data_IF_791295183527
#
_entry.id   IF_791295183527
#
_cell.length_a   1.000
_cell.length_b   1.000
_cell.length_c   1.000
_cell.angle_alpha   90.00
_cell.angle_beta   90.00
_cell.angle_gamma   90.00
#
_symmetry.space_group_name_H-M   'P 1'
#
loop_
_entity.id
_entity.type
_entity.pdbx_description
1 polymer ?
#
# COMPACT_ATOMS: atom_id res chain seq x y z
N UNK A 1 15.94 -5.17 0.11
CA UNK A 1 16.51 -4.97 -1.20
C UNK A 1 17.47 -3.77 -0.93
N UNK A 2 18.76 -4.35 -1.21
CA UNK A 2 19.70 -2.80 -0.82
C UNK A 2 19.70 -1.77 -1.64
N UNK A 3 20.13 -0.83 -1.39
CA UNK A 3 20.39 0.26 -2.26
C UNK A 3 20.86 -0.14 -3.53
N UNK A 4 21.87 -0.80 -3.98
CA UNK A 4 22.17 -1.53 -5.03
C UNK A 4 21.11 -1.49 -6.19
N UNK A 5 20.16 -2.48 -5.36
CA UNK A 5 19.18 -2.79 -6.18
C UNK A 5 18.07 -1.96 -6.39
N UNK A 6 17.85 -0.64 -5.88
CA UNK A 6 17.18 -0.11 -5.89
C UNK A 6 17.32 1.13 -6.65
N UNK A 7 18.73 0.72 -7.02
CA UNK A 7 19.33 2.17 -8.45
C UNK A 7 19.61 0.66 -9.58
N UNK A 8 19.84 -0.44 -9.48
CA UNK A 8 19.88 -1.14 -10.58
C UNK A 8 17.69 -0.96 -11.12
N UNK A 9 17.19 -0.49 -10.50
CA UNK A 9 15.83 -1.03 -10.87
C UNK A 9 15.25 0.72 -11.23
N UNK A 10 15.20 1.58 -10.60
CA UNK A 10 15.83 2.98 -11.73
C UNK A 10 16.21 3.28 -12.52
N UNK A 11 17.57 2.87 -13.04
CA UNK A 11 18.21 2.75 -14.19
C UNK A 11 17.28 1.95 -15.58
N UNK A 12 16.70 1.04 -14.44
CA UNK A 12 15.88 -0.53 -16.00
C UNK A 12 14.98 1.01 -16.04
N UNK A 13 13.88 1.10 -14.83
CA UNK A 13 12.73 2.13 -15.37
C UNK A 13 13.06 3.31 -15.95
N UNK A 14 14.33 4.12 -16.03
CA UNK A 14 14.71 5.22 -16.87
C UNK A 14 14.64 4.90 -18.50
N UNK A 15 15.40 3.56 -18.49
CA UNK A 15 15.35 3.18 -19.78
C UNK A 15 14.45 2.79 -20.28
N UNK A 16 12.83 2.43 -19.81
CA UNK A 16 11.95 2.37 -19.99
C UNK A 16 10.88 2.95 -19.96
N UNK A 17 10.62 4.29 -20.88
CA UNK A 17 9.74 4.98 -20.10
C UNK A 17 8.71 5.41 -20.61
N UNK A 18 8.17 4.09 -20.80
CA UNK A 18 6.93 3.69 -21.44
C UNK A 18 6.04 2.57 -20.43
N UNK A 19 6.99 2.53 -19.22
CA UNK A 19 5.96 1.82 -18.21
C UNK A 19 5.96 2.83 -17.23
N UNK A 20 4.70 2.61 -16.84
CA UNK A 20 4.15 3.42 -15.74
C UNK A 20 4.12 2.12 -14.90
N UNK A 21 4.31 2.72 -13.24
CA UNK A 21 4.26 2.03 -12.37
C UNK A 21 4.28 2.85 -10.79
N UNK A 22 4.24 2.27 -9.64
CA UNK A 22 4.03 2.82 -8.24
C UNK A 22 5.39 1.82 -7.52
N UNK A 23 6.01 3.47 -6.63
CA UNK A 23 6.83 3.05 -5.48
C UNK A 23 5.54 2.62 -4.21
N UNK A 24 6.16 1.43 -3.89
CA UNK A 24 5.49 0.49 -2.52
C UNK A 24 6.61 1.51 -1.70
N UNK A 25 5.71 2.08 -0.33
CA UNK A 25 6.30 2.86 0.66
C UNK A 25 6.59 2.30 1.93
N UNK A 26 5.62 1.22 1.97
CA UNK A 26 5.52 0.79 3.63
C UNK A 26 7.06 -0.23 3.89
N UNK A 27 6.93 0.13 5.16
CA UNK A 27 7.98 -1.22 5.09
C UNK A 27 7.62 -2.56 5.43
N UNK A 28 6.31 -2.72 5.57
CA UNK A 28 5.61 -4.13 5.83
C UNK A 28 5.44 -5.14 4.25
N UNK A 29 5.69 -6.25 4.63
CA UNK A 29 6.10 -7.36 3.36
C UNK A 29 4.73 -8.13 4.27
N UNK A 30 3.81 -8.70 3.40
CA UNK A 30 2.44 -9.53 3.36
C UNK A 30 3.10 -10.77 3.41
N UNK A 31 2.47 -11.95 4.12
CA UNK A 31 2.63 -12.88 3.77
C UNK A 31 1.57 -14.31 4.44
N UNK A 32 1.96 -15.45 4.51
CA UNK A 32 0.82 -16.42 5.14
C UNK A 32 1.77 -17.13 5.93
N UNK A 33 1.41 -17.12 7.29
CA UNK A 33 1.88 -17.49 8.85
C UNK A 33 1.98 -19.27 8.59
N UNK A 34 1.55 -20.21 7.59
CA UNK A 34 0.79 -21.31 8.33
C UNK A 34 2.32 -21.95 8.00
N UNK A 35 2.09 -23.06 9.59
CA UNK A 35 2.86 -24.05 9.66
C UNK A 35 2.80 -25.54 9.39
N UNK A 36 3.30 -26.64 9.43
CA UNK A 36 2.84 -28.13 8.85
C UNK A 36 2.74 -28.57 10.32
N UNK A 37 2.76 -30.08 9.98
CA UNK A 37 2.28 -30.52 11.26
C UNK A 37 3.68 -31.24 12.08
N UNK A 38 4.87 -30.88 11.46
CA UNK A 38 5.83 -30.75 11.92
C UNK A 38 6.58 -29.50 12.39
N UNK A 39 5.33 -28.72 12.60
CA UNK A 39 6.41 -27.54 12.84
C UNK A 39 7.02 -26.50 11.96
N UNK A 40 7.06 -26.98 10.35
CA UNK A 40 7.46 -26.12 9.49
C UNK A 40 7.19 -24.79 8.88
N UNK A 41 7.67 -23.66 8.62
CA UNK A 41 7.11 -22.88 7.82
C UNK A 41 6.61 -23.31 6.61
N UNK A 42 5.35 -23.36 6.16
CA UNK A 42 5.49 -23.25 4.50
C UNK A 42 5.55 -22.49 3.72
N UNK A 43 4.95 -20.90 3.92
CA UNK A 43 5.21 -20.15 2.92
C UNK A 43 6.91 -19.94 2.72
N UNK A 44 7.17 -19.67 1.79
CA UNK A 44 8.78 -18.95 1.24
C UNK A 44 8.79 -17.88 1.49
N UNK A 45 8.29 -16.94 1.42
CA UNK A 45 8.49 -15.44 2.06
C UNK A 45 8.55 -15.42 3.62
N UNK A 46 7.20 -15.95 4.16
CA UNK A 46 7.53 -15.83 5.73
C UNK A 46 8.71 -16.74 6.21
N UNK A 47 9.15 -17.87 5.30
CA UNK A 47 10.56 -18.34 5.71
C UNK A 47 11.85 -17.59 5.40
N UNK A 48 11.49 -16.75 4.63
CA UNK A 48 12.73 -16.03 3.92
C UNK A 48 13.15 -14.71 5.04
N UNK A 49 11.86 -14.28 5.32
CA UNK A 49 11.49 -13.09 6.64
C UNK A 49 11.92 -13.39 7.36
N UNK A 50 11.98 -14.99 8.19
CA UNK A 50 12.39 -14.89 9.22
C UNK A 50 13.67 -15.17 9.30
N UNK A 51 14.54 -15.65 8.26
CA UNK A 51 15.86 -15.84 7.94
C UNK A 51 16.73 -14.44 7.87
N UNK A 52 16.28 -13.58 7.02
CA UNK A 52 16.65 -11.83 7.20
C UNK A 52 16.30 -11.23 8.53
N UNK A 53 15.83 -11.93 9.45
CA UNK A 53 16.26 -11.98 10.72
C UNK A 53 17.24 -13.14 11.68
N UNK A 54 17.58 -13.73 11.24
CA UNK A 54 18.29 -14.50 11.28
C UNK A 54 17.60 -15.60 12.47
N UNK A 55 16.35 -15.97 12.48
CA UNK A 55 15.67 -16.75 13.14
C UNK A 55 15.41 -17.74 11.91
N UNK A 56 15.37 -19.19 12.62
CA UNK A 56 14.49 -20.28 12.30
C UNK A 56 13.56 -20.30 11.39
N UNK A 57 13.50 -20.99 9.90
CA UNK A 57 11.61 -21.30 9.60
C UNK A 57 10.97 -22.14 10.02
N UNK A 58 10.41 -22.06 11.34
CA UNK A 58 9.74 -23.03 12.21
C UNK A 58 8.82 -22.27 13.19
N UNK A 59 8.14 -22.98 14.12
CA UNK A 59 7.42 -22.49 15.17
C UNK A 59 8.10 -21.44 16.03
N UNK A 60 9.60 -21.88 16.52
CA UNK A 60 10.36 -20.78 17.51
C UNK A 60 10.50 -20.04 16.77
N UNK A 61 10.76 -20.04 15.45
CA UNK A 61 11.19 -18.89 15.15
C UNK A 61 10.37 -18.03 15.08
N UNK A 62 9.17 -18.20 14.77
CA UNK A 62 8.10 -17.70 14.67
C UNK A 62 7.78 -16.86 15.95
N UNK A 63 7.78 -17.71 17.01
CA UNK A 63 7.71 -17.40 17.92
C UNK A 63 8.18 -16.11 18.64
N UNK A 64 9.57 -16.27 18.22
CA UNK A 64 10.87 -15.16 18.60
C UNK A 64 9.99 -14.16 17.36
N UNK A 65 9.85 -13.98 16.67
CA UNK A 65 9.70 -13.29 15.41
C UNK A 65 8.42 -11.92 16.01
N UNK A 66 7.24 -12.82 16.74
CA UNK A 66 6.45 -12.69 17.39
C UNK A 66 6.64 -11.75 18.61
N UNK A 67 7.15 -12.33 19.45
CA UNK A 67 7.46 -11.82 20.77
C UNK A 67 8.90 -10.30 20.74
N UNK A 68 9.64 -10.33 19.87
CA UNK A 68 10.37 -9.73 19.33
C UNK A 68 9.95 -8.93 18.61
N UNK A 69 8.53 -8.35 18.40
CA UNK A 69 8.17 -7.15 17.40
C UNK A 69 8.84 -7.32 15.71
N UNK A 70 8.98 -8.53 15.04
CA UNK A 70 9.89 -8.73 13.86
C UNK A 70 8.63 -8.93 13.15
N UNK A 71 7.23 -10.08 13.68
CA UNK A 71 5.99 -10.24 13.10
C UNK A 71 4.90 -10.01 13.52
N UNK A 72 4.06 -9.32 12.56
CA UNK A 72 2.57 -8.94 13.25
C UNK A 72 1.89 -10.12 12.27
N UNK A 73 0.59 -10.79 13.46
CA UNK A 73 -0.52 -11.10 12.95
C UNK A 73 -1.40 -9.83 12.45
N UNK A 74 -2.34 -10.78 11.61
CA UNK A 74 -3.18 -9.97 11.08
C UNK A 74 -4.55 -10.16 11.75
N UNK A 75 -5.42 -9.69 12.48
CA UNK A 75 -6.68 -9.50 13.01
C UNK A 75 -7.71 -9.56 12.34
N UNK A 76 -9.14 -10.02 12.23
CA UNK A 76 -9.91 -9.84 11.93
C UNK A 76 -10.86 -9.25 12.99
N UNK A 77 -11.57 -7.85 13.42
CA UNK A 77 -12.60 -7.37 14.25
C UNK A 77 -13.79 -7.47 13.52
N UNK A 78 -13.87 -8.21 12.75
CA UNK A 78 -15.46 -8.36 12.20
C UNK A 78 -15.72 -6.93 10.82
N UNK A 79 -14.90 -5.91 11.33
CA UNK A 79 -15.33 -4.35 10.57
C UNK A 79 -13.93 -4.25 9.61
N UNK A 80 -13.26 -3.95 10.35
CA UNK A 80 -11.31 -4.14 10.04
C UNK A 80 -10.71 -5.03 9.99
N UNK A 81 -9.58 -5.33 9.27
CA UNK A 81 -7.83 -6.04 9.98
C UNK A 81 -7.24 -4.78 10.35
N UNK A 82 -6.76 -5.62 11.61
CA UNK A 82 -5.75 -4.79 12.30
C UNK A 82 -4.47 -5.48 12.24
N UNK A 83 -3.30 -4.84 12.77
CA UNK A 83 -2.25 -5.69 12.51
C UNK A 83 -1.68 -5.74 14.31
N UNK A 84 -1.71 -6.68 14.88
CA UNK A 84 -1.33 -7.43 16.39
C UNK A 84 0.19 -7.64 16.60
N UNK A 85 0.80 -7.44 17.63
CA UNK A 85 1.93 -7.58 17.93
C UNK A 85 2.56 -8.03 19.00
N UNK A 86 3.77 -8.57 19.46
CA UNK A 86 3.86 -9.50 20.59
C UNK A 86 3.38 -10.66 21.12
N UNK A 87 2.96 -10.75 22.21
CA UNK A 87 1.57 -12.05 22.96
C UNK A 87 1.14 -11.69 22.36
N UNK A 88 -0.03 -11.04 22.29
CA UNK A 88 -1.53 -11.16 21.35
C UNK A 88 -1.02 -11.78 19.93
N UNK A 89 -0.27 -11.09 19.30
CA UNK A 89 0.29 -11.81 17.86
C UNK A 89 0.27 -13.07 17.90
N UNK A 90 1.25 -13.72 18.95
CA UNK A 90 1.41 -15.00 19.30
C UNK A 90 0.34 -15.87 19.87
N UNK A 91 0.00 -15.24 20.80
CA UNK A 91 -1.95 -16.34 21.06
C UNK A 91 -2.90 -16.00 19.94
N UNK A 92 -3.15 -15.09 18.84
CA UNK A 92 -4.11 -15.28 17.76
C UNK A 92 -3.40 -16.40 17.04
N UNK A 93 -2.24 -16.26 16.33
CA UNK A 93 -1.39 -17.18 15.79
C UNK A 93 -1.72 -18.86 16.43
N UNK A 94 -1.56 -18.87 17.65
CA UNK A 94 -1.88 -20.23 18.13
C UNK A 94 -3.02 -20.39 18.24
N UNK A 95 -3.85 -20.23 18.53
CA UNK A 95 -5.54 -20.16 19.11
C UNK A 95 -6.01 -20.49 17.11
N UNK A 96 -5.60 -19.78 16.23
CA UNK A 96 -5.89 -20.51 14.59
C UNK A 96 -5.16 -21.46 14.01
N UNK A 97 -4.74 -22.78 15.11
CA UNK A 97 -3.87 -23.27 14.95
C UNK A 97 -2.33 -23.51 13.71
N UNK A 98 -1.76 -21.98 13.85
CA UNK A 98 -0.61 -21.81 13.51
C UNK A 98 -1.19 -21.58 11.95
N UNK A 99 -1.86 -20.99 11.62
CA UNK A 99 -2.48 -20.78 10.53
C UNK A 99 -2.93 -18.83 10.53
N UNK A 100 -2.76 -18.49 9.10
CA UNK A 100 -3.67 -17.22 8.66
C UNK A 100 -2.13 -15.92 7.79
N UNK A 101 -2.54 -14.84 8.42
CA UNK A 101 -1.88 -14.33 7.62
C UNK A 101 -1.09 -12.88 8.22
N UNK A 102 -0.27 -12.58 7.60
CA UNK A 102 0.92 -11.67 8.89
C UNK A 102 1.60 -10.75 7.58
N UNK A 103 2.97 -9.72 8.46
CA UNK A 103 3.22 -9.19 7.90
C UNK A 103 4.85 -8.70 9.09
N UNK A 104 6.12 -8.85 8.03
CA UNK A 104 7.13 -8.49 8.55
C UNK A 104 7.49 -7.04 8.37
N UNK A 105 8.34 -6.44 8.99
CA UNK A 105 8.86 -4.75 8.19
C UNK A 105 10.55 -5.07 8.18
N UNK A 106 10.75 -5.52 6.96
CA UNK A 106 11.49 -6.61 6.22
C UNK A 106 12.09 -5.39 4.68
N UNK A 107 11.33 -4.25 4.60
CA UNK A 107 11.51 -3.81 3.42
C UNK A 107 12.23 -2.24 4.02
N UNK A 108 13.39 -1.96 3.64
CA UNK A 108 14.46 -0.76 3.90
C UNK A 108 13.81 0.52 3.30
N UNK A 109 13.90 1.38 4.63
CA UNK A 109 13.55 2.67 4.15
C UNK A 109 14.59 3.55 2.99
N UNK A 110 15.52 3.15 2.74
CA UNK A 110 16.55 3.89 1.79
C UNK A 110 15.66 3.38 0.75
N UNK A 111 15.80 2.14 -0.08
CA UNK A 111 15.68 1.65 -1.20
C UNK A 111 14.18 2.32 -1.34
N UNK A 112 13.17 1.99 -0.52
CA UNK A 112 12.00 2.46 -0.50
C UNK A 112 11.62 3.99 -0.98
N UNK A 113 12.52 4.73 -0.51
CA UNK A 113 12.52 6.51 -0.48
C UNK A 113 13.12 6.96 -1.51
N UNK A 114 14.54 5.98 -2.28
CA UNK A 114 14.96 6.43 -3.28
C UNK A 114 14.39 6.45 -4.94
N UNK A 115 13.29 5.05 -4.56
CA UNK A 115 12.39 4.56 -5.93
C UNK A 115 10.77 5.45 -5.94
N UNK A 116 11.02 5.90 -4.73
CA UNK A 116 9.44 6.78 -4.68
C UNK A 116 9.99 8.15 -5.27
N UNK A 117 11.37 8.44 -5.01
CA UNK A 117 11.61 10.19 -5.27
C UNK A 117 12.75 10.29 -6.36
N UNK A 118 13.11 9.34 -6.98
CA UNK A 118 13.65 9.33 -8.30
C UNK A 118 13.25 10.28 -9.11
N UNK A 119 13.92 10.68 -10.17
CA UNK A 119 13.81 11.93 -11.08
C UNK A 119 14.77 11.47 -12.75
N UNK A 120 14.07 11.60 -13.10
CA UNK A 120 14.96 12.13 -14.86
C UNK A 120 15.43 13.47 -14.93
N UNK A 121 16.50 13.32 -16.22
CA UNK A 121 16.75 15.22 -16.28
C UNK A 121 15.94 16.26 -16.87
N UNK A 122 14.73 15.83 -16.91
CA UNK A 122 13.55 16.53 -17.36
C UNK A 122 12.71 16.96 -16.02
N UNK A 123 12.93 16.08 -15.11
CA UNK A 123 12.45 16.81 -13.76
C UNK A 123 11.14 15.28 -13.34
N UNK A 124 10.80 14.60 -14.43
CA UNK A 124 9.70 13.96 -14.27
C UNK A 124 10.17 12.53 -13.96
N UNK A 125 9.11 12.54 -12.91
CA UNK A 125 9.87 11.02 -12.11
C UNK A 125 9.84 9.93 -12.92
N UNK A 126 11.01 8.95 -12.61
CA UNK A 126 11.27 7.39 -12.81
C UNK A 126 9.91 6.34 -12.45
N UNK A 127 9.28 6.91 -11.03
CA UNK A 127 8.14 5.79 -10.25
C UNK A 127 6.96 6.77 -10.53
N UNK A 128 6.16 6.47 -11.09
CA UNK A 128 5.22 7.58 -11.53
C UNK A 128 4.34 8.09 -10.07
N UNK A 129 3.93 6.35 -9.36
CA UNK A 129 2.92 7.18 -8.46
C UNK A 129 3.58 6.40 -7.05
N UNK A 130 2.69 6.86 -5.83
CA UNK A 130 3.04 6.02 -4.46
C UNK A 130 2.23 5.10 -4.00
N UNK A 131 2.04 3.85 -3.96
CA UNK A 131 1.50 3.43 -3.19
C UNK A 131 2.02 2.41 -1.68
N UNK A 132 0.81 1.70 -1.04
CA UNK A 132 1.72 1.20 0.09
C UNK A 132 1.19 -0.53 -0.03
N UNK A 133 0.51 -1.31 -1.51
CA UNK A 133 0.44 -2.45 -1.40
C UNK A 133 -0.71 -2.88 -0.26
N UNK A 134 -1.57 -1.88 0.52
CA UNK A 134 -2.50 -2.19 1.15
C UNK A 134 -3.99 -2.95 0.57
N UNK A 135 -4.05 -3.98 0.58
CA UNK A 135 -4.78 -4.99 0.23
C UNK A 135 -5.49 -5.29 1.77
N UNK A 136 -5.58 -6.90 2.38
CA UNK A 136 -6.62 -7.25 3.28
C UNK A 136 -5.39 -6.99 4.34
N UNK A 137 -4.54 -6.22 4.08
CA UNK A 137 -3.12 -5.85 4.99
C UNK A 137 -3.36 -4.29 5.70
N UNK A 138 -3.44 -3.81 6.71
CA UNK A 138 -3.48 -2.66 6.82
C UNK A 138 -2.69 -1.65 7.00
N UNK A 139 -1.97 -1.39 6.15
CA UNK A 139 -0.89 -0.38 5.48
C UNK A 139 -0.89 0.81 4.69
N UNK A 140 -1.84 1.34 5.76
CA UNK A 140 -2.02 3.00 5.66
C UNK A 140 -1.38 4.21 6.09
N UNK A 141 -0.06 3.86 5.22
CA UNK A 141 1.51 4.71 5.60
C UNK A 141 1.68 5.97 4.68
N UNK A 142 0.32 5.53 3.77
CA UNK A 142 0.77 7.01 2.54
C UNK A 142 1.01 8.39 2.87
N UNK A 143 -0.03 8.43 3.67
CA UNK A 143 -0.03 9.92 4.14
C UNK A 143 1.24 10.00 5.40
N UNK A 144 1.79 9.40 6.10
CA UNK A 144 2.52 9.33 7.00
C UNK A 144 3.76 9.46 6.68
N UNK A 145 4.10 8.10 5.57
CA UNK A 145 5.64 8.06 4.90
C UNK A 145 5.61 9.25 3.98
N UNK A 146 4.15 9.42 3.02
CA UNK A 146 4.72 10.69 1.81
C UNK A 146 4.67 11.99 2.48
N UNK A 147 3.98 12.33 3.33
CA UNK A 147 4.56 13.84 4.02
C UNK A 147 5.89 13.92 4.95
N UNK A 148 6.47 12.63 5.28
CA UNK A 148 7.54 12.62 5.60
C UNK A 148 8.70 12.78 4.42
N UNK A 149 8.53 12.22 3.33
CA UNK A 149 9.28 12.57 1.80
C UNK A 149 9.28 14.27 2.37
N UNK A 150 7.98 14.93 2.35
CA UNK A 150 8.05 16.52 2.07
C UNK A 150 8.47 16.87 3.13
N UNK A 151 8.38 16.77 4.23
CA UNK A 151 9.27 17.55 5.52
C UNK A 151 10.86 16.87 5.16
N UNK A 152 11.05 16.14 4.51
CA UNK A 152 12.69 15.95 4.37
C UNK A 152 13.54 16.56 3.48
N UNK A 153 12.43 17.50 2.58
CA UNK A 153 12.88 18.00 1.14
C UNK A 153 12.61 17.01 0.18
N UNK A 154 12.84 15.46 -0.01
CA UNK A 154 12.74 14.72 -0.85
C UNK A 154 11.29 14.63 -1.89
N UNK A 155 10.66 15.25 -1.43
CA UNK A 155 8.91 15.73 -2.16
C UNK A 155 8.94 17.20 -2.08
N UNK A 156 8.22 18.02 -2.78
CA UNK A 156 7.29 18.94 -3.09
C UNK A 156 6.16 18.79 -2.69
N UNK A 157 5.02 19.57 -1.86
CA UNK A 157 3.85 19.01 -1.20
C UNK A 157 3.20 18.84 -3.03
N UNK A 158 3.16 19.47 -3.69
CA UNK A 158 2.56 19.65 -4.67
C UNK A 158 2.59 18.07 -6.02
N UNK A 159 4.03 17.58 -5.57
CA UNK A 159 4.69 16.07 -6.10
C UNK A 159 3.93 15.11 -5.13
N UNK A 160 4.06 15.17 -4.68
CA UNK A 160 3.25 14.23 -3.41
C UNK A 160 1.71 14.23 -4.11
N UNK A 161 0.70 14.92 -3.95
CA UNK A 161 -0.04 15.20 -4.13
C UNK A 161 -0.91 14.37 -5.54
N UNK A 162 0.19 15.04 -6.55
CA UNK A 162 0.14 14.51 -7.65
C UNK A 162 0.67 12.93 -7.97
N UNK A 163 1.43 12.27 -7.43
CA UNK A 163 2.29 11.18 -6.98
C UNK A 163 0.85 10.12 -6.13
N UNK A 164 -0.03 10.80 -5.65
CA UNK A 164 -1.24 9.92 -4.47
C UNK A 164 -2.64 10.38 -5.24
N UNK A 165 -2.81 10.91 -6.18
CA UNK A 165 -4.03 11.08 -6.17
C UNK A 165 -4.41 11.78 -7.87
N UNK A 166 -3.77 12.39 -8.79
CA UNK A 166 -3.78 12.84 -10.07
C UNK A 166 -3.00 11.40 -10.77
N UNK A 167 -1.68 10.57 -10.67
CA UNK A 167 -1.41 9.84 -11.21
C UNK A 167 -2.54 8.37 -11.15
N UNK A 168 -2.76 8.10 -10.20
CA UNK A 168 -3.37 6.84 -10.04
C UNK A 168 -4.52 6.97 -10.57
N UNK A 169 -5.56 8.28 -10.50
CA UNK A 169 -6.97 8.38 -10.91
C UNK A 169 -6.50 8.39 -12.65
N UNK A 170 -5.40 8.78 -13.21
CA UNK A 170 -5.00 8.77 -14.45
C UNK A 170 -4.59 7.28 -14.69
N UNK A 171 -4.10 6.27 -14.30
CA UNK A 171 -3.87 5.05 -14.76
C UNK A 171 -4.96 4.20 -14.55
N UNK A 172 -5.84 4.80 -13.81
CA UNK A 172 -7.25 3.78 -13.92
C UNK A 172 -8.29 4.31 -15.11
N UNK A 173 -7.50 5.60 -15.58
CA UNK A 173 -8.50 6.58 -16.72
C UNK A 173 -9.56 7.01 -16.06
N UNK A 174 -10.07 7.27 -15.01
CA UNK A 174 -10.77 7.75 -14.03
C UNK A 174 -10.30 9.31 -13.89
N UNK A 175 -10.30 10.00 -15.20
CA UNK A 175 -10.32 11.54 -15.80
C UNK A 175 -11.30 12.48 -14.92
N UNK A 176 -12.42 12.01 -14.23
CA UNK A 176 -13.17 12.96 -13.01
C UNK A 176 -12.67 13.47 -11.66
N UNK A 177 -12.00 12.53 -11.77
CA UNK A 177 -10.86 12.37 -10.15
C UNK A 177 -9.68 12.77 -9.69
N UNK A 178 -9.26 12.93 -8.41
CA UNK A 178 -8.03 12.91 -7.98
C UNK A 178 -7.60 14.18 -8.55
N UNK A 179 -7.92 15.09 -8.54
CA UNK A 179 -8.11 16.87 -8.43
C UNK A 179 -9.30 17.80 -8.26
N UNK A 180 -9.07 18.80 -7.77
CA UNK A 180 -10.38 19.82 -7.33
C UNK A 180 -11.12 20.89 -8.34
N UNK A 181 -10.73 20.31 -9.60
CA UNK A 181 -11.33 21.49 -10.86
C UNK A 181 -13.07 21.10 -10.52
N UNK A 182 -13.73 22.40 -10.88
CA UNK A 182 -15.34 22.09 -10.85
C UNK A 182 -15.68 21.16 -11.75
N UNK A 183 -16.78 20.18 -11.00
CA UNK A 183 -17.25 19.20 -11.80
C UNK A 183 -16.81 18.00 -11.42
N UNK A 184 -15.52 17.72 -10.93
CA UNK A 184 -14.64 16.90 -10.44
C UNK A 184 -15.62 16.09 -9.15
N UNK A 185 -15.69 14.40 -9.04
CA UNK A 185 -16.06 13.90 -8.08
C UNK A 185 -15.21 14.56 -7.03
N UNK A 186 -15.78 14.48 -5.44
CA UNK A 186 -15.54 14.64 -4.49
C UNK A 186 -14.93 13.77 -3.59
N UNK A 187 -14.29 13.54 -4.22
CA UNK A 187 -12.74 12.12 -3.55
C UNK A 187 -12.01 13.01 -2.65
N UNK A 188 -11.83 13.56 -1.54
CA UNK A 188 -10.99 14.66 -1.01
C UNK A 188 -10.30 13.84 0.36
N UNK A 189 -9.40 14.28 0.47
CA UNK A 189 -8.47 13.89 1.99
C UNK A 189 -7.82 14.53 2.52
N UNK A 190 -8.34 15.59 3.83
CA UNK A 190 -8.11 16.50 4.48
C UNK A 190 -7.03 15.83 5.91
N UNK A 191 -5.69 16.21 5.50
CA UNK A 191 -5.00 15.91 6.79
C UNK A 191 -3.94 16.94 7.32
N UNK A 192 -3.39 16.56 8.26
CA UNK A 192 -2.65 17.36 9.34
C UNK A 192 -1.23 17.51 8.79
N UNK A 193 -1.03 18.30 8.47
CA UNK A 193 1.07 17.95 8.22
C UNK A 193 1.72 17.97 8.73
N UNK A 194 1.39 18.71 10.00
CA UNK A 194 2.51 18.58 11.28
C UNK A 194 2.42 17.16 12.45
N UNK A 195 1.72 16.48 12.02
CA UNK A 195 1.14 15.15 12.82
C UNK A 195 0.80 14.05 11.68
N UNK A 196 0.96 14.32 10.43
CA UNK A 196 1.05 13.45 9.67
C UNK A 196 0.20 12.42 9.30
N UNK A 197 -1.07 12.97 9.82
CA UNK A 197 -2.39 11.77 9.93
C UNK A 197 -3.36 12.21 9.22
N UNK A 198 -4.32 11.46 8.40
CA UNK A 198 -5.87 12.01 8.17
C UNK A 198 -6.34 12.76 8.79
N UNK A 199 -7.14 13.21 8.45
CA UNK A 199 -8.34 14.14 9.76
C UNK A 199 -9.81 13.81 9.23
N UNK A 200 -9.92 13.61 7.75
CA UNK A 200 -11.20 13.54 7.16
C UNK A 200 -11.01 13.02 6.04
N UNK A 201 -11.77 11.72 4.99
CA UNK A 201 -11.79 11.19 4.29
C UNK A 201 -13.36 11.35 3.39
N UNK A 202 -12.86 11.66 2.16
CA UNK A 202 -15.00 12.45 1.78
C UNK A 202 -14.66 11.50 0.50
N UNK A 203 -15.68 10.66 0.09
CA UNK A 203 -15.66 9.71 -1.00
C UNK A 203 -17.14 10.47 -1.63
N UNK A 204 -16.79 10.57 -3.15
CA UNK A 204 -18.15 11.02 -3.58
C UNK A 204 -18.99 12.24 -2.82
N UNK A 205 -18.71 12.72 -2.02
CA UNK A 205 -19.36 14.13 -1.63
C UNK A 205 -19.40 13.83 -0.21
N UNK A 206 -19.64 12.00 0.26
CA UNK A 206 -19.72 12.28 1.60
C UNK A 206 -18.69 11.84 2.42
N UNK A 207 -18.42 11.86 4.20
CA UNK A 207 -17.53 11.69 4.93
C UNK A 207 -17.81 10.06 5.30
N UNK A 208 -16.36 9.67 5.05
CA UNK A 208 -16.11 7.53 5.12
C UNK A 208 -15.18 7.96 6.19
N UNK A 209 -14.37 8.73 6.59
CA UNK A 209 -13.49 9.32 7.82
C UNK A 209 -13.52 10.06 8.44
N UNK A 210 -13.32 10.49 9.82
CA UNK A 210 -13.25 11.72 10.66
C UNK A 210 -12.30 11.13 11.65
N UNK A 211 -11.17 12.07 11.87
CA UNK A 211 -10.58 11.70 13.38
C UNK A 211 -9.97 10.46 13.47
N UNK A 212 -9.77 9.37 12.79
CA UNK A 212 -9.93 8.18 12.92
C UNK A 212 -10.89 6.93 12.93
N UNK A 213 -11.70 7.89 13.54
CA UNK A 213 -13.32 7.00 13.06
C UNK A 213 -13.89 7.03 11.72
N UNK A 214 -13.92 5.75 11.51
CA UNK A 214 -14.70 4.48 10.23
C UNK A 214 -15.93 4.99 10.09
N UNK A 215 -16.47 6.00 9.59
CA UNK A 215 -18.07 6.28 9.16
C UNK A 215 -18.80 5.12 8.06
N UNK A 216 -18.00 5.77 6.80
CA UNK A 216 -18.35 4.64 5.41
C UNK A 216 -18.57 2.86 5.71
N UNK A 217 -18.92 2.54 4.94
CA UNK A 217 -19.30 0.78 4.59
C UNK A 217 -19.60 0.74 2.94
N UNK A 218 -18.99 -0.65 3.00
CA UNK A 218 -19.02 -1.07 1.30
C UNK A 218 -17.59 -0.85 0.57
N UNK A 219 -17.95 -0.85 -0.96
CA UNK A 219 -16.90 -0.32 -1.68
C UNK A 219 -17.27 0.04 -2.98
N UNK A 220 -16.62 0.31 -3.90
CA UNK A 220 -16.96 0.56 -5.19
C UNK A 220 -15.88 0.41 -5.95
N UNK A 221 -16.48 -0.84 -6.99
CA UNK A 221 -15.18 -1.36 -7.92
C UNK A 221 -14.67 -0.78 -9.20
N UNK A 222 -13.33 -0.13 -9.12
CA UNK A 222 -13.03 0.16 -10.30
C UNK A 222 -13.02 -1.23 -11.35
N UNK A 223 -13.75 -1.41 -12.32
CA UNK A 223 -13.49 -2.40 -13.33
C UNK A 223 -14.18 -2.30 -15.03
N UNK A 224 -13.58 -3.07 -15.83
CA UNK A 224 -13.87 -2.93 -16.97
C UNK A 224 -15.25 -3.87 -16.97
N UNK A 225 -15.98 -3.48 -18.63
CA UNK A 225 -16.80 -4.22 -19.23
C UNK A 225 -17.05 -5.80 -18.88
N UNK A 226 -15.52 -6.39 -18.85
CA UNK A 226 -15.95 -7.75 -18.95
C UNK A 226 -16.43 -7.94 -17.11
N UNK A 227 -16.31 -7.37 -15.90
CA UNK A 227 -16.01 -7.50 -14.97
C UNK A 227 -17.52 -7.05 -14.37
N UNK A 228 -18.09 -6.54 -14.90
CA UNK A 228 -19.29 -5.79 -14.14
C UNK A 228 -20.36 -7.03 -14.00
N UNK A 229 -20.88 -7.98 -14.67
CA UNK A 229 -21.71 -9.21 -14.63
C UNK A 229 -21.12 -10.13 -13.45
N UNK A 230 -19.83 -9.84 -12.78
CA UNK A 230 -19.21 -10.10 -11.03
C UNK A 230 -19.61 -9.35 -10.14
N UNK A 231 -19.36 -7.91 -10.63
CA UNK A 231 -19.23 -6.99 -9.08
C UNK A 231 -21.25 -6.91 -9.42
N UNK A 232 -21.75 -6.83 -10.12
CA UNK A 232 -23.36 -6.75 -9.82
C UNK A 232 -24.07 -8.26 -9.48
N UNK A 233 -23.22 -9.14 -9.67
CA UNK A 233 -23.31 -10.64 -8.94
C UNK A 233 -23.13 -10.51 -7.59
N UNK A 234 -22.26 -10.15 -7.41
CA UNK A 234 -21.59 -10.18 -5.87
C UNK A 234 -22.52 -8.78 -5.24
N UNK A 235 -23.18 -7.97 -5.43
CA UNK A 235 -23.81 -6.87 -4.60
C UNK A 235 -22.68 -5.90 -4.88
N UNK A 236 -21.91 -5.25 -5.61
CA UNK A 236 -21.32 -4.08 -5.25
C UNK A 236 -21.39 -3.37 -6.26
N UNK A 237 -21.37 -1.56 -5.94
CA UNK A 237 -21.15 -0.76 -7.02
C UNK A 237 -20.07 -0.96 -7.47
N UNK A 238 -20.17 -0.46 -8.92
CA UNK A 238 -18.71 -0.01 -10.16
C UNK A 238 -18.82 0.88 -10.66
N UNK A 239 -17.18 1.35 -10.81
CA UNK A 239 -17.09 2.57 -12.24
C UNK A 239 -16.17 1.38 -13.43
N UNK A 240 -17.07 2.36 -14.37
CA UNK A 240 -16.32 1.42 -15.65
C UNK A 240 -15.20 2.67 -15.98
N UNK A 241 -13.96 1.45 -16.26
CA UNK A 241 -12.67 2.32 -16.73
C UNK A 241 -12.51 1.19 -18.38
N UNK A 242 -12.01 2.26 -18.86
CA UNK A 242 -11.67 1.32 -20.45
C UNK A 242 -9.95 1.92 -21.03
N UNK A 243 -9.33 1.04 -20.71
CA UNK A 243 -7.83 0.83 -20.93
C UNK A 243 -8.06 0.57 -22.34
N UNK A 244 -8.89 0.59 -23.49
CA UNK A 244 -8.40 0.82 -24.80
C UNK A 244 -8.58 2.24 -25.54
N UNK A 245 -8.74 2.61 -24.58
CA UNK A 245 -8.15 4.54 -24.62
C UNK A 245 -6.60 5.12 -24.44
N UNK A 246 -6.13 5.58 -25.46
CA UNK A 246 -5.19 5.73 -25.61
C UNK A 246 -4.40 6.38 -23.78
N UNK A 247 -3.12 5.76 -23.53
CA UNK A 247 -2.72 6.45 -22.09
C UNK A 247 -2.39 7.54 -22.59
N UNK A 248 -3.26 8.42 -20.85
CA UNK A 248 -3.08 9.69 -20.52
C UNK A 248 -1.80 10.26 -20.33
N UNK A 249 -1.24 11.35 -21.01
CA UNK A 249 0.60 12.45 -20.88
C UNK A 249 0.55 12.24 -19.43
N UNK A 250 1.87 12.04 -18.93
CA UNK A 250 2.14 11.99 -17.86
C UNK A 250 2.16 13.30 -17.34
N UNK A 251 1.53 13.51 -15.89
CA UNK A 251 1.29 15.01 -15.07
C UNK A 251 2.95 15.05 -14.72
N UNK A 252 3.66 16.31 -15.19
CA UNK A 252 4.50 16.60 -14.91
C UNK A 252 3.99 18.10 -13.68
N UNK A 253 4.47 18.20 -12.37
CA UNK A 253 3.70 19.23 -11.68
C UNK A 253 5.08 20.61 -11.44
#
# INVERSE_FOLDING_TARGET
MGADKAEEAIELLRANPNFWCEAYVSPNNGTVLDADENGQIIDHVTRTCLETFGLTPDVEGMKTAFLTHRCFAIADTGFMSELVEGEEALELWEKQDRKGAGSFPVNPALSRFMVATAKREDGSFVVDAISTDGGCIPRNVAISVGLSLVKFGALTLPEFVVKTSVTPARHLRLMDRGHLTEGAVADITIFDFDHQVAKETIVAGNTVMKNGEILGKGMTLVTTKAGVTAAERAGYDHILTDFTDPEPARFIP
#
